data_IF_903804946825
#
_entry.id   IF_903804946825
#
_cell.length_a   1.000
_cell.length_b   1.000
_cell.length_c   1.000
_cell.angle_alpha   90.00
_cell.angle_beta   90.00
_cell.angle_gamma   90.00
#
_symmetry.space_group_name_H-M   'P 1'
#
loop_
_entity.id
_entity.type
_entity.pdbx_description
1 polymer ?
#
# COMPACT_ATOMS: atom_id res chain seq x y z
N UNK A 1 -68.87 -32.63 -13.64
CA UNK A 1 -68.25 -31.90 -14.93
C UNK A 1 -68.98 -29.97 -14.54
N UNK A 2 -68.45 -29.74 -13.61
CA UNK A 2 -69.18 -28.19 -13.80
C UNK A 2 -68.38 -27.31 -15.05
N UNK A 3 -68.80 -26.80 -15.92
CA UNK A 3 -68.29 -25.90 -16.64
C UNK A 3 -68.42 -24.42 -16.27
N UNK A 4 -67.47 -23.54 -15.59
CA UNK A 4 -67.60 -21.92 -15.21
C UNK A 4 -67.59 -21.68 -16.48
N UNK A 5 -68.46 -20.94 -16.69
CA UNK A 5 -68.51 -19.51 -17.85
C UNK A 5 -67.42 -18.16 -17.61
N UNK A 6 -66.75 -17.90 -18.20
CA UNK A 6 -65.72 -16.39 -18.00
C UNK A 6 -67.11 -15.57 -18.47
N UNK A 7 -67.27 -14.37 -17.59
CA UNK A 7 -67.93 -12.86 -18.49
C UNK A 7 -66.60 -11.95 -18.68
N UNK A 8 -67.18 -11.55 -20.08
CA UNK A 8 -66.37 -10.79 -20.44
C UNK A 8 -66.46 -9.44 -19.63
N UNK A 9 -65.09 -9.39 -19.17
CA UNK A 9 -65.50 -7.94 -18.48
C UNK A 9 -65.31 -6.50 -19.78
N UNK A 10 -65.99 -5.79 -20.15
CA UNK A 10 -66.14 -4.72 -21.02
C UNK A 10 -65.55 -3.92 -20.62
N UNK A 11 -64.79 -2.56 -21.57
CA UNK A 11 -63.95 -1.53 -21.39
C UNK A 11 -63.97 -0.49 -20.62
N UNK A 12 -63.26 -0.33 -19.64
CA UNK A 12 -62.78 0.62 -18.28
C UNK A 12 -62.33 1.88 -18.86
N UNK A 13 -62.07 2.47 -18.36
CA UNK A 13 -60.94 3.53 -18.79
C UNK A 13 -60.08 3.98 -18.53
N UNK A 14 -59.20 4.49 -19.66
CA UNK A 14 -57.89 4.13 -20.46
C UNK A 14 -57.16 4.61 -18.73
N UNK A 15 -56.56 2.92 -18.62
CA UNK A 15 -55.24 3.72 -17.88
C UNK A 15 -54.06 4.07 -18.17
N UNK A 16 -54.21 5.68 -16.94
CA UNK A 16 -53.64 6.75 -16.84
C UNK A 16 -52.08 5.63 -16.55
N UNK A 17 -51.24 5.90 -17.86
CA UNK A 17 -49.57 4.64 -17.60
C UNK A 17 -49.41 5.10 -16.83
N UNK A 18 -49.48 3.45 -15.47
CA UNK A 18 -49.08 3.55 -14.02
C UNK A 18 -47.41 3.63 -14.10
N UNK A 19 -47.08 5.09 -13.87
CA UNK A 19 -45.44 5.11 -13.80
C UNK A 19 -44.99 3.81 -12.86
N UNK A 20 -43.84 3.50 -13.17
CA UNK A 20 -42.80 2.15 -12.38
C UNK A 20 -41.91 3.26 -12.02
N UNK A 21 -41.51 2.65 -10.16
CA UNK A 21 -40.30 3.59 -9.91
C UNK A 21 -39.10 3.87 -10.57
N UNK A 22 -38.91 3.25 -11.06
CA UNK A 22 -37.83 2.66 -12.39
C UNK A 22 -37.84 4.04 -13.14
N UNK A 23 -39.33 4.55 -13.87
CA UNK A 23 -39.42 5.03 -14.82
C UNK A 23 -39.44 6.86 -13.94
N UNK A 24 -40.07 6.92 -12.95
CA UNK A 24 -39.51 7.76 -11.67
C UNK A 24 -38.05 8.55 -11.17
N UNK A 25 -37.30 7.11 -11.21
CA UNK A 25 -36.27 7.22 -10.74
C UNK A 25 -35.29 7.73 -12.33
N UNK A 26 -35.49 7.39 -12.95
CA UNK A 26 -34.91 7.82 -14.65
C UNK A 26 -35.23 9.11 -15.08
N UNK A 27 -36.76 9.69 -14.77
CA UNK A 27 -36.85 10.94 -15.23
C UNK A 27 -36.22 12.15 -14.28
N UNK A 28 -36.46 11.70 -13.07
CA UNK A 28 -35.46 12.29 -12.17
C UNK A 28 -34.45 12.37 -12.22
N UNK A 29 -33.54 11.74 -12.93
CA UNK A 29 -31.73 11.58 -13.26
C UNK A 29 -31.85 12.66 -14.38
N UNK A 30 -32.62 12.64 -14.89
CA UNK A 30 -32.73 12.76 -16.61
C UNK A 30 -33.02 14.34 -16.22
N UNK A 31 -33.61 15.29 -15.58
CA UNK A 31 -34.10 16.30 -14.99
C UNK A 31 -32.97 16.93 -14.23
N UNK A 32 -32.32 16.17 -13.66
CA UNK A 32 -30.93 16.59 -12.58
C UNK A 32 -29.81 17.04 -13.45
N UNK A 33 -29.72 16.05 -15.02
CA UNK A 33 -28.50 15.94 -15.57
C UNK A 33 -28.36 17.14 -16.71
N UNK A 34 -30.14 17.18 -17.58
CA UNK A 34 -30.25 18.46 -18.30
C UNK A 34 -30.38 20.17 -17.47
N UNK A 35 -30.23 20.21 -16.21
CA UNK A 35 -30.48 21.29 -15.45
C UNK A 35 -29.10 22.29 -15.83
N UNK A 36 -29.24 22.81 -16.59
CA UNK A 36 -28.66 23.86 -16.67
C UNK A 36 -28.31 25.13 -16.32
N UNK A 37 -29.44 25.96 -15.09
CA UNK A 37 -29.68 26.89 -14.45
C UNK A 37 -28.76 26.65 -13.17
N UNK A 38 -28.17 27.60 -12.69
CA UNK A 38 -26.99 27.71 -11.69
C UNK A 38 -27.90 28.45 -10.08
N UNK A 39 -28.63 27.17 -9.79
CA UNK A 39 -29.57 27.45 -8.53
C UNK A 39 -28.09 27.20 -7.78
N UNK A 40 -28.90 27.57 -6.16
CA UNK A 40 -27.87 27.49 -5.21
C UNK A 40 -27.64 25.97 -4.42
N UNK A 41 -28.21 24.96 -5.29
CA UNK A 41 -28.53 23.94 -4.97
C UNK A 41 -27.58 23.18 -5.46
N UNK A 42 -26.67 23.69 -6.71
CA UNK A 42 -25.69 23.41 -7.89
C UNK A 42 -24.63 23.64 -7.80
N UNK A 43 -24.42 24.87 -6.70
CA UNK A 43 -23.59 24.97 -6.03
C UNK A 43 -22.99 24.35 -4.60
N UNK A 44 -24.07 23.90 -3.80
CA UNK A 44 -23.51 22.82 -3.32
C UNK A 44 -23.18 21.55 -3.87
N UNK A 45 -23.94 20.61 -4.81
CA UNK A 45 -22.89 19.95 -5.67
C UNK A 45 -21.76 19.93 -6.41
N UNK A 46 -21.79 21.11 -6.27
CA UNK A 46 -20.24 21.35 -6.86
C UNK A 46 -19.01 21.48 -5.95
N UNK A 47 -19.29 21.96 -4.60
CA UNK A 47 -18.74 21.59 -4.02
C UNK A 47 -18.37 20.37 -3.22
N UNK A 48 -19.46 19.46 -3.80
CA UNK A 48 -18.54 18.15 -3.46
C UNK A 48 -17.98 17.53 -3.86
N UNK A 49 -17.27 18.15 -5.22
CA UNK A 49 -16.13 17.79 -5.57
C UNK A 49 -14.60 18.64 -4.78
N UNK A 50 -13.67 17.73 -4.33
CA UNK A 50 -12.76 18.18 -3.53
C UNK A 50 -12.10 18.97 -4.79
N UNK A 51 -11.34 20.18 -5.13
CA UNK A 51 -10.72 20.58 -6.22
C UNK A 51 -9.16 19.82 -6.63
N UNK A 52 -9.80 19.74 -7.98
CA UNK A 52 -8.41 18.46 -8.70
C UNK A 52 -7.25 19.11 -7.97
N UNK A 53 -6.35 17.88 -7.37
CA UNK A 53 -5.49 18.11 -6.18
C UNK A 53 -4.28 18.62 -7.63
N UNK A 54 -4.28 19.55 -7.59
CA UNK A 54 -3.29 20.76 -8.84
C UNK A 54 -2.04 20.08 -7.68
N UNK A 55 -1.02 19.01 -8.72
CA UNK A 55 0.03 18.74 -8.89
C UNK A 55 1.33 20.28 -8.42
N UNK A 56 1.62 20.91 -7.49
CA UNK A 56 2.15 21.52 -7.12
C UNK A 56 3.65 21.06 -6.50
N UNK A 57 4.93 20.50 -7.39
CA UNK A 57 6.23 20.32 -6.58
C UNK A 57 6.65 21.41 -5.75
N UNK A 58 7.25 21.44 -5.48
CA UNK A 58 8.14 22.60 -4.54
C UNK A 58 7.65 23.61 -4.47
N UNK A 59 5.94 23.88 -4.31
CA UNK A 59 5.78 24.86 -3.84
C UNK A 59 6.36 25.56 -5.45
N UNK A 60 5.90 27.80 -4.99
CA UNK A 60 6.10 28.49 -5.87
C UNK A 60 7.64 28.71 -6.87
N UNK A 61 8.48 28.36 -5.85
CA UNK A 61 9.90 28.04 -6.22
C UNK A 61 10.49 27.26 -7.91
N UNK A 62 9.48 26.01 -7.94
CA UNK A 62 9.47 25.65 -9.04
C UNK A 62 8.55 26.43 -10.30
N UNK A 63 8.25 27.84 -10.06
CA UNK A 63 6.89 28.28 -10.88
C UNK A 63 7.96 28.92 -12.10
N UNK A 64 7.34 29.08 -13.17
CA UNK A 64 8.22 29.43 -14.41
C UNK A 64 8.95 28.43 -15.55
N UNK A 65 10.14 28.81 -16.22
CA UNK A 65 10.91 27.98 -16.42
C UNK A 65 12.12 27.94 -15.67
N UNK A 66 12.97 26.85 -15.52
CA UNK A 66 14.05 26.44 -14.68
C UNK A 66 15.05 25.86 -15.80
N UNK A 67 16.64 25.95 -15.92
CA UNK A 67 16.81 25.02 -16.03
C UNK A 67 17.22 24.03 -15.70
N UNK A 68 17.37 22.44 -16.28
CA UNK A 68 17.51 21.27 -15.65
C UNK A 68 18.43 21.15 -14.29
N UNK A 69 19.68 21.88 -14.05
CA UNK A 69 20.14 21.84 -12.97
C UNK A 69 20.00 22.80 -11.96
N UNK A 70 18.75 24.05 -12.71
CA UNK A 70 17.80 24.15 -10.98
C UNK A 70 16.71 23.66 -10.73
N UNK A 71 16.28 22.38 -11.72
CA UNK A 71 15.33 22.09 -10.72
C UNK A 71 15.68 20.29 -10.44
N UNK A 72 16.79 20.23 -10.53
CA UNK A 72 17.93 19.19 -9.85
C UNK A 72 18.22 19.24 -8.11
N UNK A 73 18.42 20.64 -8.31
CA UNK A 73 18.99 21.01 -7.32
C UNK A 73 17.69 21.76 -5.94
N UNK A 74 16.51 21.86 -6.48
CA UNK A 74 15.71 21.86 -5.86
C UNK A 74 14.57 20.60 -5.70
N UNK A 75 15.08 19.51 -6.66
CA UNK A 75 14.48 18.27 -6.24
C UNK A 75 15.63 17.74 -5.05
N UNK A 76 16.99 17.91 -5.37
CA UNK A 76 17.70 17.39 -4.32
C UNK A 76 17.53 17.78 -3.03
N UNK A 77 17.12 19.11 -3.14
CA UNK A 77 17.22 20.23 -1.34
C UNK A 77 15.54 19.54 -1.19
N UNK A 78 14.53 19.00 -1.79
CA UNK A 78 13.27 18.62 -1.19
C UNK A 78 13.51 17.01 -0.83
N UNK A 79 14.00 16.44 -1.27
CA UNK A 79 14.54 14.87 -1.29
C UNK A 79 15.38 14.89 0.30
N UNK A 80 15.88 15.60 0.54
CA UNK A 80 16.96 15.85 1.90
C UNK A 80 16.03 16.25 2.79
N UNK A 81 15.06 16.88 2.43
CA UNK A 81 14.50 17.91 3.82
C UNK A 81 13.35 16.67 4.11
N UNK A 82 12.79 16.12 2.84
CA UNK A 82 12.01 14.74 3.29
C UNK A 82 12.60 13.52 4.30
N UNK A 83 13.74 13.56 3.88
CA UNK A 83 14.98 12.44 4.44
C UNK A 83 14.75 13.10 6.21
N UNK A 84 15.09 14.29 6.05
CA UNK A 84 15.62 14.77 7.96
C UNK A 84 13.91 14.39 8.47
N UNK A 85 12.92 15.01 8.05
CA UNK A 85 11.56 14.53 8.31
C UNK A 85 11.40 12.99 8.64
N UNK A 86 12.03 12.12 7.94
CA UNK A 86 11.67 10.48 8.15
C UNK A 86 12.93 9.98 9.24
N UNK A 87 13.34 10.74 9.45
CA UNK A 87 14.57 10.81 10.59
C UNK A 87 14.06 11.59 11.96
N UNK A 88 12.59 11.91 11.82
CA UNK A 88 11.98 12.71 12.68
C UNK A 88 12.19 13.54 13.92
N UNK A 89 12.97 14.61 12.33
CA UNK A 89 13.33 16.25 12.66
C UNK A 89 12.06 17.11 12.76
N UNK A 90 11.20 18.10 13.43
CA UNK A 90 10.64 19.63 13.62
C UNK A 90 11.44 20.40 12.95
N UNK A 91 10.42 20.84 11.91
CA UNK A 91 11.09 22.16 11.12
C UNK A 91 11.78 22.81 12.02
N UNK A 92 12.03 23.23 13.10
CA UNK A 92 13.41 24.20 13.75
C UNK A 92 14.08 23.69 14.06
N UNK A 93 14.19 22.32 14.47
CA UNK A 93 15.39 21.23 14.40
C UNK A 93 16.04 21.37 12.72
N UNK A 94 15.01 21.05 11.73
CA UNK A 94 15.85 20.96 10.52
C UNK A 94 16.67 22.35 10.20
N UNK A 95 16.18 23.22 10.50
CA UNK A 95 16.51 24.82 10.01
C UNK A 95 17.41 25.21 11.17
N UNK A 96 17.41 24.90 12.32
CA UNK A 96 18.89 24.38 13.12
C UNK A 96 20.16 24.02 12.06
N UNK A 97 19.44 22.60 11.87
CA UNK A 97 20.40 21.53 11.25
C UNK A 97 21.10 22.23 9.61
N UNK A 98 20.34 23.46 9.17
CA UNK A 98 20.95 23.31 7.86
C UNK A 98 21.83 24.46 8.04
N UNK A 99 21.71 25.58 9.14
CA UNK A 99 22.59 26.40 9.49
C UNK A 99 23.55 26.41 10.37
N UNK A 100 24.26 25.08 10.30
CA UNK A 100 24.62 24.48 11.39
C UNK A 100 26.07 25.12 10.63
N UNK A 101 26.59 25.21 9.43
CA UNK A 101 27.87 25.36 8.86
C UNK A 101 27.93 26.98 8.32
N UNK A 102 26.48 27.35 7.94
CA UNK A 102 26.63 28.89 7.99
C UNK A 102 27.25 29.95 8.96
N UNK A 103 28.27 30.94 8.78
CA UNK A 103 29.14 31.93 9.74
C UNK A 103 27.72 32.68 10.41
N UNK A 104 28.32 32.61 11.57
CA UNK A 104 27.13 33.67 12.66
C UNK A 104 27.03 35.02 12.23
N UNK A 105 26.09 35.12 10.99
CA UNK A 105 26.26 36.84 10.86
C UNK A 105 25.18 37.58 11.48
N UNK A 106 26.20 38.19 12.15
CA UNK A 106 25.40 40.00 12.80
C UNK A 106 24.43 40.31 13.05
N UNK A 107 23.49 39.66 13.08
CA UNK A 107 22.09 39.84 14.04
C UNK A 107 21.30 39.19 15.38
N UNK A 108 21.61 40.12 16.04
CA UNK A 108 20.35 40.02 17.09
C UNK A 108 20.18 38.96 17.96
N UNK A 109 20.95 38.87 19.55
CA UNK A 109 21.12 38.50 20.12
C UNK A 109 20.74 36.66 20.17
N UNK A 110 22.63 35.77 20.10
CA UNK A 110 22.44 34.55 19.12
C UNK A 110 22.77 34.26 20.72
N UNK A 111 21.70 33.10 21.28
CA UNK A 111 22.09 31.93 22.26
C UNK A 111 23.21 31.79 22.41
N UNK A 112 23.77 31.81 23.48
CA UNK A 112 25.35 31.27 23.89
C UNK A 112 26.04 30.62 22.90
N UNK A 113 26.65 30.01 22.17
CA UNK A 113 27.68 28.93 21.39
C UNK A 113 27.06 27.55 21.99
N UNK A 114 27.87 27.34 23.38
CA UNK A 114 27.67 26.34 23.78
C UNK A 114 25.84 25.98 23.92
N UNK A 115 25.09 26.64 23.92
CA UNK A 115 23.43 26.28 23.73
C UNK A 115 23.34 26.21 22.64
N UNK A 116 23.88 26.52 21.17
CA UNK A 116 23.83 25.87 20.09
C UNK A 116 24.09 25.00 19.36
N UNK A 117 25.77 24.54 20.27
CA UNK A 117 26.43 23.61 20.00
C UNK A 117 25.32 22.35 20.66
N UNK A 118 25.28 22.49 21.93
CA UNK A 118 24.64 21.68 22.58
C UNK A 118 23.28 21.03 21.86
N UNK A 119 22.35 21.94 21.62
CA UNK A 119 20.85 21.61 20.25
C UNK A 119 21.48 20.72 19.15
N UNK A 120 22.59 20.92 18.81
CA UNK A 120 23.28 20.51 16.86
C UNK A 120 23.59 18.82 17.59
N UNK A 121 23.79 19.06 19.20
CA UNK A 121 24.29 17.58 19.24
C UNK A 121 23.46 16.74 19.14
N UNK A 122 22.08 17.12 20.34
CA UNK A 122 20.70 16.50 20.25
C UNK A 122 20.35 15.79 19.33
N UNK A 123 20.24 16.95 18.08
CA UNK A 123 19.59 16.34 16.93
C UNK A 123 21.06 15.29 15.94
N UNK A 124 22.03 15.12 16.46
CA UNK A 124 23.14 14.50 16.02
C UNK A 124 22.67 13.29 16.29
N UNK A 125 22.41 12.95 17.84
CA UNK A 125 22.22 11.74 18.31
C UNK A 125 20.72 10.98 18.28
N UNK A 126 19.61 12.19 18.00
CA UNK A 126 18.42 11.94 16.99
C UNK A 126 18.57 11.24 15.84
N UNK A 127 19.56 11.98 15.23
CA UNK A 127 19.51 11.33 13.55
C UNK A 127 19.92 9.88 14.00
N UNK A 128 21.07 10.00 14.50
CA UNK A 128 21.69 8.70 14.67
C UNK A 128 20.90 7.67 15.36
N UNK A 129 20.14 7.47 15.99
CA UNK A 129 19.28 6.58 17.09
C UNK A 129 18.36 6.12 15.87
N UNK A 130 17.86 7.35 15.42
CA UNK A 130 16.26 6.88 13.92
C UNK A 130 17.13 6.20 12.90
N UNK A 131 18.13 6.72 12.54
CA UNK A 131 18.72 5.84 11.76
C UNK A 131 19.26 4.48 11.75
N UNK A 132 19.71 4.24 13.38
CA UNK A 132 20.08 2.82 13.30
C UNK A 132 18.96 2.09 13.53
N UNK A 133 17.76 2.43 13.93
CA UNK A 133 16.71 1.73 13.90
C UNK A 133 16.00 1.27 12.48
N UNK A 134 16.33 2.34 11.63
CA UNK A 134 15.62 1.91 9.92
C UNK A 134 16.38 1.03 9.53
N UNK A 135 17.62 0.96 9.87
CA UNK A 135 18.59 0.41 9.57
C UNK A 135 18.47 -1.28 9.87
N UNK A 136 17.76 -1.58 11.11
CA UNK A 136 17.36 -2.69 11.45
C UNK A 136 15.98 -3.37 10.41
N UNK A 137 16.70 -4.88 10.15
CA UNK A 137 15.57 -5.38 8.92
C UNK A 137 14.32 -5.42 9.93
N UNK A 138 12.56 -4.52 9.43
CA UNK A 138 11.66 -4.63 9.71
C UNK A 138 10.99 -6.04 9.52
N UNK A 139 10.62 -6.73 10.72
CA UNK A 139 10.26 -7.90 10.42
C UNK A 139 8.63 -8.18 9.38
N UNK A 140 8.04 -6.74 9.21
CA UNK A 140 7.38 -6.73 8.27
C UNK A 140 7.35 -6.01 7.15
N UNK A 141 8.41 -5.65 6.60
CA UNK A 141 8.77 -4.58 5.14
C UNK A 141 8.30 -5.57 4.23
N UNK A 142 8.47 -7.24 4.10
CA UNK A 142 8.09 -7.76 3.01
C UNK A 142 6.83 -8.46 3.58
N UNK A 143 6.44 -8.31 4.40
CA UNK A 143 4.94 -9.09 5.03
C UNK A 143 3.96 -8.60 3.75
N UNK A 144 3.59 -9.73 3.07
CA UNK A 144 1.96 -9.28 1.91
C UNK A 144 1.25 -9.47 3.16
N UNK A 145 -0.44 -8.59 2.99
CA UNK A 145 -1.33 -8.99 4.03
C UNK A 145 -1.81 -9.95 3.25
N UNK A 146 -2.71 -11.21 4.00
CA UNK A 146 -3.04 -11.96 3.07
C UNK A 146 -4.58 -11.77 2.84
N UNK A 147 -4.67 -12.14 2.05
CA UNK A 147 -6.46 -12.42 1.40
C UNK A 147 -7.31 -12.63 2.32
N UNK A 148 -8.35 -12.67 2.01
CA UNK A 148 -9.36 -13.24 3.04
C UNK A 148 -9.44 -14.57 2.76
N UNK A 149 -8.95 -15.27 1.03
CA UNK A 149 -9.39 -16.70 1.00
C UNK A 149 -8.11 -17.09 1.50
N UNK A 150 -6.80 -17.00 1.36
CA UNK A 150 -5.24 -17.21 1.90
C UNK A 150 -5.76 -17.04 3.29
N UNK A 151 -6.02 -16.50 4.19
CA UNK A 151 -6.50 -16.73 5.69
C UNK A 151 -7.27 -17.43 5.96
N UNK A 152 -8.02 -17.98 5.13
CA UNK A 152 -9.41 -19.44 5.89
C UNK A 152 -8.44 -20.42 5.26
N UNK A 153 -7.71 -20.66 4.02
CA UNK A 153 -6.72 -21.72 4.07
C UNK A 153 -5.92 -21.78 4.90
N UNK A 154 -5.21 -20.34 5.69
CA UNK A 154 -4.32 -20.83 6.14
C UNK A 154 -5.19 -21.22 7.99
N UNK A 155 -6.29 -20.94 8.03
CA UNK A 155 -7.35 -21.59 9.27
C UNK A 155 -7.43 -22.89 8.79
N UNK A 156 -8.31 -23.48 7.79
CA UNK A 156 -8.27 -24.66 7.40
C UNK A 156 -6.86 -25.88 7.59
N UNK A 157 -5.77 -25.34 7.33
CA UNK A 157 -4.58 -25.85 7.09
C UNK A 157 -3.80 -26.06 8.85
N UNK A 158 -4.02 -25.32 9.37
CA UNK A 158 -3.42 -25.54 10.78
C UNK A 158 -4.40 -24.70 11.96
N UNK A 159 -4.54 -25.48 13.05
CA UNK A 159 -5.27 -25.27 14.00
C UNK A 159 -4.30 -25.28 15.41
N UNK A 160 -4.97 -23.87 15.88
CA UNK A 160 -4.02 -23.10 17.33
C UNK A 160 -2.52 -23.05 16.85
N UNK A 161 -1.59 -23.39 17.83
CA UNK A 161 0.09 -23.94 17.58
C UNK A 161 0.46 -24.49 16.56
N UNK A 162 -0.43 -24.95 15.75
CA UNK A 162 0.89 -26.06 15.18
C UNK A 162 1.16 -25.47 14.18
N UNK A 163 0.73 -24.17 13.33
CA UNK A 163 1.68 -23.32 12.08
C UNK A 163 2.55 -22.77 12.88
N UNK A 164 3.10 -22.57 14.54
CA UNK A 164 4.41 -22.01 14.90
C UNK A 164 5.44 -23.13 14.71
N UNK A 165 4.91 -24.48 15.31
CA UNK A 165 6.04 -25.34 15.04
C UNK A 165 6.59 -25.75 13.76
N UNK A 166 5.42 -25.60 12.73
CA UNK A 166 5.56 -25.62 10.88
C UNK A 166 6.73 -24.56 10.52
N UNK A 167 6.44 -23.34 11.01
CA UNK A 167 7.00 -22.56 10.68
C UNK A 167 8.78 -22.33 11.54
N UNK A 168 8.90 -22.94 12.43
CA UNK A 168 10.12 -23.47 13.24
C UNK A 168 10.87 -24.33 12.49
N UNK A 169 10.25 -25.19 12.37
CA UNK A 169 10.42 -26.55 11.30
C UNK A 169 11.04 -26.24 10.19
N UNK A 170 10.89 -25.09 9.40
CA UNK A 170 11.48 -24.99 7.76
C UNK A 170 12.33 -23.69 8.02
N UNK A 171 12.20 -22.74 9.23
CA UNK A 171 13.29 -21.92 9.22
C UNK A 171 14.37 -22.70 9.43
N UNK A 172 14.81 -23.75 10.79
CA UNK A 172 16.01 -24.71 11.07
C UNK A 172 16.09 -25.22 9.80
N UNK A 173 15.15 -25.65 8.67
CA UNK A 173 15.45 -26.55 7.78
C UNK A 173 16.34 -25.57 6.59
N UNK A 174 16.11 -24.08 6.43
CA UNK A 174 16.55 -23.03 5.40
C UNK A 174 18.13 -23.09 6.15
N UNK A 175 17.96 -23.00 7.53
CA UNK A 175 19.84 -22.97 7.79
C UNK A 175 20.35 -24.37 7.28
N UNK A 176 20.23 -25.31 7.67
CA UNK A 176 20.63 -26.49 7.54
C UNK A 176 21.00 -26.60 5.83
N UNK A 177 20.07 -26.27 4.95
CA UNK A 177 20.22 -25.98 3.15
C UNK A 177 20.83 -25.05 2.92
N UNK A 178 20.96 -24.03 3.86
CA UNK A 178 22.50 -23.27 3.53
C UNK A 178 23.38 -23.18 3.73
N UNK A 179 23.88 -24.11 4.93
CA UNK A 179 24.80 -24.21 5.51
C UNK A 179 25.87 -25.53 4.41
N UNK A 180 24.64 -26.51 4.42
CA UNK A 180 25.10 -27.32 3.32
C UNK A 180 25.84 -27.14 2.24
N UNK A 181 24.95 -26.19 1.26
CA UNK A 181 25.79 -25.76 -0.03
C UNK A 181 26.93 -24.40 0.38
N UNK A 182 27.06 -24.52 1.64
CA UNK A 182 28.89 -24.07 1.80
C UNK A 182 29.49 -25.40 1.86
N UNK A 183 29.04 -26.25 1.91
CA UNK A 183 30.27 -27.45 2.40
C UNK A 183 30.34 -28.62 1.26
N UNK A 184 29.56 -28.41 0.09
CA UNK A 184 29.21 -29.27 -0.67
C UNK A 184 30.28 -29.22 -2.00
N UNK A 185 30.87 -29.94 -2.14
CA UNK A 185 31.73 -30.35 -3.69
C UNK A 185 30.87 -29.97 -4.92
N UNK A 186 31.13 -29.15 -6.19
CA UNK A 186 30.17 -29.40 -6.99
C UNK A 186 29.62 -30.33 -8.05
N UNK A 187 30.31 -31.74 -7.61
CA UNK A 187 30.13 -33.05 -8.40
C UNK A 187 28.99 -33.38 -7.68
N UNK A 188 28.47 -33.74 -6.05
CA UNK A 188 27.38 -34.48 -5.56
C UNK A 188 26.21 -33.39 -5.66
N UNK A 189 26.26 -32.75 -6.40
CA UNK A 189 24.83 -31.79 -6.43
C UNK A 189 23.24 -32.68 -7.83
N UNK A 190 24.17 -33.52 -8.09
CA UNK A 190 23.00 -34.48 -9.27
C UNK A 190 22.81 -35.60 -8.67
N UNK A 191 23.12 -36.22 -7.55
CA UNK A 191 22.33 -37.62 -6.93
C UNK A 191 21.78 -37.58 -5.84
N UNK A 192 21.36 -36.41 -5.06
CA UNK A 192 21.29 -36.28 -3.40
C UNK A 192 19.58 -36.02 -3.38
N UNK A 193 18.72 -35.76 -4.42
CA UNK A 193 17.03 -35.54 -4.45
C UNK A 193 15.74 -36.48 -4.06
N UNK A 194 16.43 -37.49 -4.19
CA UNK A 194 15.15 -38.82 -4.47
C UNK A 194 15.33 -39.70 -3.15
N UNK A 195 16.16 -39.71 -1.97
CA UNK A 195 15.72 -40.39 -1.15
C UNK A 195 15.91 -40.00 0.37
N UNK A 196 15.06 -39.30 0.45
CA UNK A 196 14.60 -38.95 2.48
C UNK A 196 13.78 -37.64 2.47
N UNK A 197 12.25 -37.76 1.52
CA UNK A 197 11.31 -37.71 1.85
C UNK A 197 10.08 -38.42 2.29
N UNK A 198 10.25 -38.64 3.62
CA UNK A 198 9.37 -39.12 4.53
C UNK A 198 9.15 -38.40 5.85
N UNK A 199 8.40 -37.49 6.00
CA UNK A 199 8.21 -37.24 7.02
C UNK A 199 6.70 -37.52 7.86
N UNK A 200 6.95 -38.29 8.86
CA UNK A 200 6.11 -39.26 9.75
C UNK A 200 4.93 -38.02 10.10
N UNK A 201 3.74 -38.04 10.05
CA UNK A 201 2.87 -37.35 9.71
C UNK A 201 2.05 -36.35 9.10
N UNK A 202 2.63 -36.13 7.96
CA UNK A 202 1.54 -35.47 6.54
C UNK A 202 1.31 -36.73 6.18
N UNK A 203 -0.11 -36.09 5.61
CA UNK A 203 -1.25 -37.08 5.07
C UNK A 203 -0.93 -36.56 3.33
N UNK A 204 -0.23 -37.86 2.64
CA UNK A 204 -0.20 -37.19 0.50
C UNK A 204 -0.77 -35.96 0.40
N UNK A 205 -2.51 -35.99 0.98
CA UNK A 205 -3.02 -34.28 0.49
C UNK A 205 -2.17 -33.35 1.10
N UNK A 206 -1.68 -33.20 2.14
CA UNK A 206 -0.57 -31.85 2.43
C UNK A 206 0.78 -31.63 1.76
N UNK A 207 1.21 -32.66 0.79
CA UNK A 207 2.28 -32.41 0.09
C UNK A 207 1.60 -32.19 -1.42
N UNK A 208 1.06 -32.68 -1.94
CA UNK A 208 0.22 -32.74 -3.30
C UNK A 208 -0.19 -31.30 -3.53
N UNK A 209 -0.70 -30.38 -2.51
CA UNK A 209 -1.08 -28.56 -2.98
C UNK A 209 -0.17 -27.94 -2.56
N UNK A 210 1.34 -28.64 -2.42
CA UNK A 210 2.21 -27.57 -1.92
C UNK A 210 3.22 -27.51 -3.45
N UNK A 211 3.05 -28.95 -4.08
CA UNK A 211 3.70 -29.27 -5.11
C UNK A 211 3.09 -28.12 -6.22
N UNK A 212 1.60 -28.07 -6.25
CA UNK A 212 0.78 -27.89 -7.08
C UNK A 212 0.47 -25.65 -7.18
N UNK A 213 0.86 -25.29 -5.88
CA UNK A 213 1.36 -23.84 -6.17
C UNK A 213 2.63 -23.69 -5.87
N UNK A 214 3.51 -24.25 -6.26
CA UNK A 214 4.94 -24.05 -6.43
C UNK A 214 5.29 -24.23 -7.99
N UNK A 215 4.53 -24.21 -9.04
CA UNK A 215 4.91 -24.13 -10.49
C UNK A 215 4.20 -22.47 -11.23
N UNK A 216 5.38 -22.03 -11.08
CA UNK A 216 5.33 -20.79 -12.19
C UNK A 216 4.67 -20.99 -13.66
N UNK A 217 3.50 -20.61 -14.35
CA UNK A 217 2.79 -21.00 -14.91
C UNK A 217 3.31 -20.37 -16.48
N UNK A 218 4.11 -20.94 -17.18
CA UNK A 218 4.06 -20.25 -18.49
C UNK A 218 3.76 -21.48 -19.60
N UNK A 219 2.15 -20.38 -19.82
CA UNK A 219 1.49 -20.98 -21.18
C UNK A 219 1.39 -19.54 -21.67
N UNK A 220 2.13 -19.99 -23.05
CA UNK A 220 2.22 -19.18 -24.14
C UNK A 220 0.89 -19.05 -24.93
N UNK A 221 0.49 -17.82 -25.42
CA UNK A 221 -0.85 -18.02 -25.96
C UNK A 221 -0.55 -18.23 -27.13
N UNK A 222 -1.45 -18.94 -28.36
CA UNK A 222 -1.22 -19.49 -29.15
C UNK A 222 -2.85 -18.58 -29.78
N UNK A 223 -2.96 -17.59 -30.93
CA UNK A 223 -3.63 -17.27 -31.67
C UNK A 223 -2.82 -16.85 -32.92
#
# INVERSE_FOLDING_TARGET
LLRVSRQSCEDGPLLEEQETEGQRQLHSLLLQQLHTDVDIQCVAKKQCFAPAALYRPFGEQAAGVRSLTQFQALQDGETELASLRELGLTDTEIQLWQSRDAPEGSHGVCAAPGAKQQRLQVIRDKIEARAELMSRPQRFASSRPLSRREMEIERALFQGTDRLGFLTALYHRGMVLMNLKRDMNPLERKRGCFSRFLMPGLTWGKLLLVLVLQTPGTFYNRT
#
